data_IF_773598626169
#
_entry.id   IF_773598626169
#
_cell.length_a   1.000
_cell.length_b   1.000
_cell.length_c   1.000
_cell.angle_alpha   90.00
_cell.angle_beta   90.00
_cell.angle_gamma   90.00
#
_symmetry.space_group_name_H-M   'P 1'
#
loop_
_entity.id
_entity.type
_entity.pdbx_description
1 polymer ?
#
# COMPACT_ATOMS: atom_id res chain seq x y z
N UNK A 1 3.69 -16.63 -13.48
CA UNK A 1 4.34 -16.30 -12.48
C UNK A 1 5.28 -15.67 -13.00
N UNK A 2 5.90 -14.41 -13.30
CA UNK A 2 7.15 -14.29 -13.41
C UNK A 2 7.99 -13.55 -12.60
N UNK A 3 8.52 -14.63 -12.34
CA UNK A 3 9.89 -14.78 -11.23
C UNK A 3 10.78 -13.91 -11.60
N UNK A 4 11.28 -13.00 -10.88
CA UNK A 4 12.27 -12.00 -10.62
C UNK A 4 11.98 -10.70 -10.21
N UNK A 5 10.44 -10.04 -10.21
CA UNK A 5 10.58 -7.99 -10.37
C UNK A 5 10.62 -8.05 -8.70
N UNK A 6 10.49 -8.84 -7.80
CA UNK A 6 10.78 -8.55 -6.06
C UNK A 6 11.75 -9.20 -5.21
N UNK A 7 13.21 -10.38 -6.00
CA UNK A 7 13.29 -11.01 -5.56
C UNK A 7 14.52 -10.59 -3.99
N UNK A 8 14.88 -8.96 -3.94
CA UNK A 8 15.35 -8.27 -2.66
C UNK A 8 14.84 -7.33 -2.66
N UNK A 9 13.20 -6.97 -3.07
CA UNK A 9 12.87 -5.90 -2.43
C UNK A 9 11.18 -6.53 -1.47
N UNK A 10 11.13 -5.62 -0.88
CA UNK A 10 9.99 -6.09 -0.23
C UNK A 10 8.78 -5.21 0.07
N UNK A 11 8.20 -4.82 -1.06
CA UNK A 11 6.86 -4.43 -1.32
C UNK A 11 5.88 -4.40 -0.37
N UNK A 12 5.24 -3.25 -0.11
CA UNK A 12 4.23 -3.68 0.75
C UNK A 12 2.89 -4.11 0.02
N UNK A 13 1.68 -4.04 0.79
CA UNK A 13 0.65 -4.56 0.28
C UNK A 13 -0.15 -3.74 -0.45
N UNK A 14 -0.28 -2.53 -0.74
CA UNK A 14 -0.27 -1.67 -2.00
C UNK A 14 0.18 -2.33 -3.33
N UNK A 15 1.60 -1.99 -3.04
CA UNK A 15 2.29 -2.07 -4.33
C UNK A 15 1.88 -4.00 -4.71
N UNK A 16 2.01 -4.81 -3.95
CA UNK A 16 2.00 -6.18 -4.66
C UNK A 16 0.12 -6.54 -5.24
N UNK A 17 -0.87 -5.40 -4.57
CA UNK A 17 -2.38 -5.43 -5.20
C UNK A 17 -1.92 -4.97 -6.66
N UNK A 18 -1.31 -3.97 -6.16
CA UNK A 18 -1.68 -3.05 -7.63
C UNK A 18 -1.14 -3.37 -8.83
N UNK A 19 0.58 -4.26 -8.62
CA UNK A 19 1.13 -4.83 -9.67
C UNK A 19 0.45 -5.84 -10.06
N UNK A 20 -0.51 -6.72 -8.61
CA UNK A 20 -1.48 -7.86 -9.62
C UNK A 20 -2.42 -7.77 -10.43
N UNK A 21 -3.20 -6.47 -10.10
CA UNK A 21 -3.99 -5.79 -10.84
C UNK A 21 -4.01 -5.20 -12.05
N UNK A 22 -2.41 -4.63 -12.47
CA UNK A 22 -1.74 -4.19 -13.64
C UNK A 22 -1.67 -4.96 -14.46
N UNK A 23 -1.17 -6.72 -13.67
CA UNK A 23 -0.60 -7.61 -14.66
C UNK A 23 -2.21 -8.33 -15.29
N UNK A 24 -3.22 -8.31 -14.14
CA UNK A 24 -4.36 -9.11 -14.28
C UNK A 24 -5.67 -8.55 -13.63
N UNK A 25 -6.24 -7.34 -14.96
CA UNK A 25 -7.34 -6.58 -15.01
C UNK A 25 -8.42 -6.96 -13.92
N UNK A 26 -9.35 -6.52 -13.69
CA UNK A 26 -10.39 -6.88 -13.39
C UNK A 26 -11.58 -7.23 -14.58
N UNK A 27 -12.27 -8.19 -14.26
CA UNK A 27 -13.47 -8.09 -14.95
C UNK A 27 -14.33 -7.08 -14.88
N UNK A 28 -15.41 -7.11 -15.71
CA UNK A 28 -16.54 -5.92 -15.24
C UNK A 28 -17.05 -5.94 -14.04
N UNK A 29 -17.18 -7.19 -13.82
CA UNK A 29 -18.40 -7.47 -12.53
C UNK A 29 -17.30 -7.28 -11.28
N UNK A 30 -15.96 -7.17 -11.51
CA UNK A 30 -15.06 -7.54 -10.27
C UNK A 30 -14.74 -6.11 -10.00
N UNK A 31 -14.50 -4.93 -11.39
CA UNK A 31 -14.64 -3.40 -11.07
C UNK A 31 -15.82 -3.03 -10.39
N UNK A 32 -16.45 -3.70 -10.36
CA UNK A 32 -18.09 -2.76 -9.85
C UNK A 32 -17.75 -2.16 -8.23
N UNK A 33 -18.17 -1.37 -7.84
CA UNK A 33 -18.05 -0.79 -6.22
C UNK A 33 -18.66 -1.55 -5.48
N UNK A 34 -18.34 -1.55 -4.55
CA UNK A 34 -19.26 -1.97 -3.61
C UNK A 34 -19.50 -1.04 -3.06
N UNK A 35 -20.52 -0.57 -1.70
CA UNK A 35 -21.41 0.60 -0.89
C UNK A 35 -20.08 1.34 -0.32
N UNK A 36 -18.90 0.88 -0.09
CA UNK A 36 -17.51 1.11 0.39
C UNK A 36 -16.70 1.65 -0.04
N UNK A 37 -17.30 2.17 -1.88
CA UNK A 37 -16.12 2.69 -2.70
C UNK A 37 -15.13 1.53 -3.17
N UNK A 38 -14.90 0.45 -2.76
CA UNK A 38 -14.15 -0.82 -3.23
C UNK A 38 -14.55 -1.73 -3.95
N UNK A 39 -13.68 -1.91 -5.59
CA UNK A 39 -14.09 -3.28 -6.44
C UNK A 39 -14.31 -4.31 -5.58
N UNK A 40 -15.49 -4.71 -5.80
CA UNK A 40 -15.63 -6.28 -5.49
C UNK A 40 -14.25 -7.40 -5.65
N UNK A 41 -13.27 -7.37 -7.20
CA UNK A 41 -12.43 -7.90 -7.22
C UNK A 41 -11.56 -7.61 -5.95
N UNK A 42 -11.20 -6.61 -5.80
CA UNK A 42 -10.43 -6.16 -4.62
C UNK A 42 -9.99 -6.72 -3.27
N UNK A 43 -11.63 -6.43 -2.95
CA UNK A 43 -12.02 -7.72 -1.51
C UNK A 43 -11.68 -9.03 -1.89
N UNK A 44 -11.98 -9.59 -2.94
CA UNK A 44 -11.15 -10.80 -3.14
C UNK A 44 -10.33 -11.24 -3.42
N UNK A 45 -9.48 -10.49 -3.89
CA UNK A 45 -7.98 -10.40 -4.10
C UNK A 45 -7.33 -10.63 -2.80
N UNK A 46 -8.08 -9.31 -1.58
CA UNK A 46 -7.56 -8.75 -0.05
C UNK A 46 -7.60 -9.95 0.50
N UNK A 47 -8.86 -10.95 0.32
CA UNK A 47 -9.38 -12.05 1.25
C UNK A 47 -8.20 -13.23 0.59
N UNK A 48 -8.05 -12.95 -0.62
CA UNK A 48 -7.16 -14.19 -1.23
C UNK A 48 -5.55 -14.08 -0.92
N UNK A 49 -4.84 -13.23 -0.55
CA UNK A 49 -4.08 -12.56 0.43
C UNK A 49 -4.30 -12.95 1.31
N UNK A 50 -5.36 -12.84 2.44
CA UNK A 50 -5.25 -13.70 3.70
C UNK A 50 -5.44 -15.02 3.29
N UNK A 51 -5.48 -15.73 2.78
CA UNK A 51 -5.63 -16.85 2.37
C UNK A 51 -4.13 -17.56 2.50
N UNK A 52 -3.47 -17.11 1.49
CA UNK A 52 -2.26 -17.24 1.17
C UNK A 52 -1.13 -16.58 2.51
N UNK A 53 -1.23 -16.06 3.53
CA UNK A 53 -0.86 -15.50 4.73
C UNK A 53 -1.10 -17.16 5.55
N UNK A 54 -2.53 -17.26 5.62
CA UNK A 54 -3.00 -18.51 6.70
C UNK A 54 -2.45 -19.54 6.11
N UNK A 55 -2.12 -20.04 4.89
CA UNK A 55 -1.57 -21.33 4.20
C UNK A 55 0.11 -20.92 4.19
N UNK A 56 0.23 -20.19 4.89
CA UNK A 56 1.67 -19.75 5.18
C UNK A 56 2.58 -20.12 3.73
N UNK A 57 2.29 -19.44 2.54
CA UNK A 57 2.80 -18.87 1.53
C UNK A 57 3.74 -17.87 1.69
N UNK A 58 2.95 -16.44 2.36
CA UNK A 58 3.29 -15.57 2.24
C UNK A 58 3.48 -15.05 3.74
N UNK A 59 4.70 -14.36 4.34
CA UNK A 59 4.41 -13.26 5.26
C UNK A 59 4.10 -11.85 5.24
N UNK A 60 2.89 -11.24 5.91
CA UNK A 60 2.77 -9.83 5.87
C UNK A 60 3.84 -9.13 7.46
N UNK A 61 4.66 -8.25 7.00
CA UNK A 61 5.39 -8.11 7.78
C UNK A 61 5.66 -6.48 7.99
N UNK A 62 6.04 -5.52 9.11
CA UNK A 62 6.01 -3.84 9.16
C UNK A 62 7.64 -3.84 8.18
N UNK A 63 8.36 -4.50 7.75
CA UNK A 63 9.33 -4.59 6.59
C UNK A 63 8.72 -4.80 5.01
N UNK A 64 7.06 -4.77 4.62
CA UNK A 64 6.60 -5.51 3.36
C UNK A 64 6.33 -7.03 3.45
N UNK A 65 6.09 -7.24 2.54
CA UNK A 65 5.20 -8.97 2.27
C UNK A 65 6.26 -9.61 1.54
N UNK A 66 6.68 -10.64 1.76
CA UNK A 66 7.41 -11.54 1.00
C UNK A 66 7.06 -13.12 1.23
N UNK A 67 7.41 -14.13 0.25
CA UNK A 67 6.90 -14.93 -0.44
C UNK A 67 7.98 -16.04 0.71
N UNK A 68 7.26 -17.26 1.36
CA UNK A 68 8.12 -17.83 2.23
C UNK A 68 8.88 -19.15 0.62
N UNK A 69 9.14 -19.52 1.77
CA UNK A 69 9.75 -21.29 1.11
C UNK A 69 8.72 -22.13 0.61
N UNK A 70 7.83 -22.16 1.24
CA UNK A 70 5.99 -22.98 0.76
C UNK A 70 5.89 -22.37 0.35
N UNK A 71 5.76 -21.39 -0.09
CA UNK A 71 4.76 -20.26 -1.32
C UNK A 71 5.54 -20.28 -2.38
N UNK A 72 6.96 -20.44 -2.56
CA UNK A 72 7.96 -20.86 -3.51
C UNK A 72 7.68 -22.31 -3.54
N UNK A 73 7.47 -23.27 -3.17
CA UNK A 73 6.85 -24.61 -3.62
C UNK A 73 5.80 -24.78 -4.05
N UNK A 74 4.49 -24.27 -3.30
CA UNK A 74 3.66 -23.75 -3.77
C UNK A 74 3.21 -23.74 -5.07
N UNK A 75 4.47 -22.73 -5.79
CA UNK A 75 4.11 -22.66 -7.30
C UNK A 75 4.78 -23.50 -8.21
N UNK A 76 5.35 -24.67 -8.16
CA UNK A 76 6.30 -25.56 -8.45
C UNK A 76 4.61 -26.56 -8.52
N UNK A 77 4.19 -26.55 -7.23
CA UNK A 77 3.87 -28.16 -6.72
C UNK A 77 2.19 -27.68 -7.61
N UNK A 78 1.54 -26.35 -7.54
CA UNK A 78 0.25 -26.19 -8.05
C UNK A 78 0.81 -25.24 -9.33
N UNK A 79 1.15 -25.66 -10.50
CA UNK A 79 1.27 -24.81 -11.56
C UNK A 79 0.21 -24.34 -12.34
N UNK A 80 -1.00 -25.17 -12.26
CA UNK A 80 -2.39 -24.72 -12.63
C UNK A 80 -3.66 -23.79 -11.81
N UNK A 81 -4.41 -22.90 -12.19
CA UNK A 81 -4.93 -22.04 -11.26
C UNK A 81 -6.00 -22.73 -10.82
N UNK A 82 -6.65 -24.06 -11.10
CA UNK A 82 -7.33 -24.83 -10.61
C UNK A 82 -6.56 -25.40 -9.07
N UNK A 83 -5.33 -25.77 -9.36
CA UNK A 83 -4.76 -26.25 -8.57
C UNK A 83 -4.05 -25.60 -7.39
N UNK A 84 -3.85 -24.50 -7.80
CA UNK A 84 -3.50 -23.47 -6.53
C UNK A 84 -4.99 -22.72 -5.57
N UNK A 85 -5.89 -23.34 -6.66
CA UNK A 85 -7.53 -22.56 -6.19
C UNK A 85 -7.68 -23.38 -5.28
N UNK A 86 -7.93 -24.96 -5.78
CA UNK A 86 -8.44 -25.32 -4.92
C UNK A 86 -7.36 -25.90 -3.63
N UNK A 87 -5.81 -26.06 -3.85
CA UNK A 87 -4.76 -26.47 -2.40
C UNK A 87 -5.11 -25.12 -1.37
N UNK A 88 -5.14 -23.94 -1.96
CA UNK A 88 -5.93 -22.61 -1.21
C UNK A 88 -7.21 -23.14 -0.26
N UNK A 89 -8.49 -23.20 -0.86
CA UNK A 89 -9.51 -23.82 -0.60
C UNK A 89 -9.42 -25.01 0.31
N UNK A 90 -8.95 -25.93 0.25
CA UNK A 90 -9.34 -27.32 1.10
C UNK A 90 -7.70 -27.72 1.88
N UNK A 91 -6.77 -26.88 1.44
CA UNK A 91 -5.58 -27.17 2.38
C UNK A 91 -4.98 -27.99 1.74
N UNK A 92 -4.72 -28.57 0.52
CA UNK A 92 -3.78 -29.21 -0.11
C UNK A 92 -2.65 -29.01 1.01
N UNK A 93 -1.66 -30.29 1.05
CA UNK A 93 -0.40 -29.85 1.45
C UNK A 93 0.67 -30.04 0.20
N UNK A 94 1.40 -28.95 0.67
CA UNK A 94 2.73 -28.85 -0.21
C UNK A 94 3.60 -30.79 -0.20
N UNK A 95 3.62 -31.54 -1.70
CA UNK A 95 4.20 -32.82 -1.42
C UNK A 95 5.49 -32.75 -0.50
N UNK A 96 6.02 -33.67 0.04
CA UNK A 96 7.14 -33.64 0.40
C UNK A 96 8.12 -33.99 -0.34
N UNK A 97 9.61 -32.96 -0.45
CA UNK A 97 10.14 -33.46 -1.59
C UNK A 97 10.11 -32.28 -2.82
N UNK A 98 9.44 -31.05 -3.14
CA UNK A 98 8.47 -30.32 -4.03
C UNK A 98 10.08 -29.79 -3.92
N UNK A 99 10.95 -29.27 -4.58
CA UNK A 99 11.89 -28.73 -4.84
C UNK A 99 11.83 -26.94 -4.38
N UNK A 100 12.80 -26.51 -4.02
CA UNK A 100 12.84 -25.06 -4.43
C UNK A 100 12.80 -24.66 -5.82
N UNK A 101 11.96 -23.46 -6.51
CA UNK A 101 12.32 -23.10 -7.55
C UNK A 101 13.93 -22.76 -7.83
N UNK A 102 14.82 -23.25 -9.09
CA UNK A 102 16.06 -22.80 -9.13
C UNK A 102 16.19 -21.43 -9.05
N UNK A 103 16.49 -20.68 -7.98
CA UNK A 103 16.37 -19.32 -8.63
C UNK A 103 16.88 -18.57 -9.50
N UNK A 104 16.14 -18.40 -11.06
CA UNK A 104 16.50 -17.92 -11.89
C UNK A 104 18.00 -16.89 -11.63
N UNK A 105 19.02 -17.39 -12.06
CA UNK A 105 20.15 -16.48 -12.22
C UNK A 105 19.49 -15.39 -13.21
N UNK A 106 19.27 -14.54 -12.14
CA UNK A 106 19.93 -13.16 -13.03
C UNK A 106 21.09 -12.95 -13.25
N UNK A 107 21.32 -12.90 -14.73
CA UNK A 107 22.79 -12.58 -15.14
C UNK A 107 22.79 -10.89 -14.68
N UNK A 108 24.01 -10.84 -13.72
CA UNK A 108 23.92 -9.49 -13.33
C UNK A 108 24.81 -8.67 -14.28
N UNK A 109 24.12 -7.30 -14.20
CA UNK A 109 25.46 -6.69 -15.19
C UNK A 109 26.00 -5.82 -14.34
N UNK A 110 27.17 -5.85 -15.03
CA UNK A 110 28.78 -5.95 -14.43
C UNK A 110 28.33 -3.71 -13.86
N UNK A 111 29.02 -3.88 -12.90
CA UNK A 111 29.26 -2.63 -12.07
C UNK A 111 30.08 -1.49 -12.71
N UNK A 112 29.36 -0.64 -12.99
CA UNK A 112 30.00 0.87 -13.29
C UNK A 112 30.65 1.52 -12.43
N UNK A 113 31.80 1.52 -12.47
CA UNK A 113 32.47 2.56 -11.03
C UNK A 113 31.89 4.02 -10.77
N UNK A 114 32.06 4.37 -9.61
CA UNK A 114 31.60 5.72 -9.72
C UNK A 114 33.06 6.84 -9.90
N UNK A 115 32.48 8.20 -9.74
CA UNK A 115 33.47 9.24 -9.07
C UNK A 115 33.07 10.73 -9.89
N UNK A 116 32.62 11.69 -9.12
CA UNK A 116 32.75 12.50 -7.39
C UNK A 116 32.12 13.13 -7.21
N UNK A 117 31.43 13.40 -6.28
CA UNK A 117 31.25 14.34 -5.30
C UNK A 117 30.78 16.41 -5.89
N UNK A 118 29.82 16.83 -5.50
CA UNK A 118 30.05 18.43 -4.74
C UNK A 118 28.99 18.09 -3.87
N UNK A 119 29.43 18.64 -2.14
CA UNK A 119 28.51 19.69 -1.37
C UNK A 119 28.99 20.92 -1.33
N UNK A 120 28.14 21.70 -0.66
CA UNK A 120 27.64 22.20 0.51
C UNK A 120 26.23 22.40 0.96
N UNK A 121 25.46 23.06 2.27
CA UNK A 121 26.15 23.04 3.36
C UNK A 121 25.29 22.82 4.32
N UNK A 122 25.58 22.96 5.91
CA UNK A 122 24.62 22.97 7.00
C UNK A 122 24.01 23.75 7.48
N UNK A 123 23.31 23.50 8.27
CA UNK A 123 22.53 23.96 9.52
C UNK A 123 21.88 23.15 10.53
N UNK A 124 22.19 22.24 11.10
CA UNK A 124 22.29 23.11 12.79
C UNK A 124 20.33 22.84 13.24
N UNK A 125 19.86 21.74 13.69
CA UNK A 125 20.34 20.68 14.82
C UNK A 125 19.23 22.09 16.06
N UNK A 126 18.27 21.29 16.55
CA UNK A 126 18.24 21.40 18.66
C UNK A 126 17.95 19.99 18.97
N UNK A 127 18.25 19.41 19.84
CA UNK A 127 18.14 18.32 20.03
C UNK A 127 16.94 17.92 21.34
N UNK A 128 16.01 17.03 21.69
CA UNK A 128 15.52 16.26 22.99
C UNK A 128 14.56 16.77 23.91
N UNK A 129 14.16 16.11 24.54
CA UNK A 129 14.04 14.76 24.87
C UNK A 129 13.13 13.62 24.32
N UNK A 130 13.46 12.32 24.65
CA UNK A 130 13.15 11.07 24.38
C UNK A 130 12.32 10.42 25.63
N UNK A 131 10.83 9.88 25.05
CA UNK A 131 10.20 8.97 26.41
C UNK A 131 9.30 8.21 24.79
N UNK A 132 9.50 6.83 25.57
CA UNK A 132 9.16 5.33 25.52
C UNK A 132 8.45 5.02 23.93
N UNK A 133 9.48 3.67 23.94
CA UNK A 133 8.44 2.87 22.99
C UNK A 133 6.89 2.87 22.93
N UNK A 134 7.02 3.12 21.41
CA UNK A 134 6.41 1.80 20.46
C UNK A 134 7.24 2.24 18.80
N UNK A 135 7.79 1.57 18.68
CA UNK A 135 8.71 1.50 17.50
C UNK A 135 7.51 1.00 16.38
N UNK A 136 7.26 2.25 15.87
CA UNK A 136 6.64 2.78 14.87
C UNK A 136 7.68 2.69 13.79
N UNK A 137 7.69 2.22 12.97
CA UNK A 137 8.47 2.40 11.55
C UNK A 137 8.58 4.26 11.01
N UNK A 138 9.87 3.92 10.39
CA UNK A 138 9.90 5.80 9.61
C UNK A 138 8.29 6.33 9.06
N UNK A 139 8.22 6.46 9.88
CA UNK A 139 6.92 7.81 9.65
C UNK A 139 7.26 8.74 8.53
N UNK A 140 6.63 9.73 7.53
CA UNK A 140 6.90 10.49 7.16
C UNK A 140 6.94 11.92 7.81
N UNK A 141 7.53 12.93 7.27
CA UNK A 141 7.46 14.30 8.40
C UNK A 141 5.92 14.69 8.27
N UNK A 142 5.26 14.50 7.09
CA UNK A 142 3.99 15.48 6.77
C UNK A 142 2.75 14.24 6.18
N UNK A 143 1.95 14.01 6.07
CA UNK A 143 0.89 13.79 4.83
C UNK A 143 -0.52 14.94 5.35
N UNK A 144 -0.73 15.07 3.86
CA UNK A 144 -1.35 16.35 3.62
C UNK A 144 -2.63 15.40 2.43
N UNK A 145 -3.70 15.93 3.15
CA UNK A 145 -4.61 14.80 1.64
C UNK A 145 -5.77 16.09 1.18
N UNK A 146 -5.31 15.48 0.15
CA UNK A 146 -5.56 16.10 -1.68
C UNK A 146 -7.01 15.51 -2.09
N UNK A 147 -7.49 16.65 -2.02
CA UNK A 147 -8.95 16.40 -3.14
C UNK A 147 -9.80 17.38 -3.43
N UNK A 148 -11.03 17.04 -3.75
CA UNK A 148 -12.34 18.36 -4.49
C UNK A 148 -12.76 18.59 -3.46
N UNK A 149 -12.51 18.15 -2.48
CA UNK A 149 -13.10 18.82 -1.02
C UNK A 149 -12.37 20.05 -0.21
N UNK A 150 -11.35 21.03 -0.78
CA UNK A 150 -10.54 21.44 -0.25
C UNK A 150 -11.48 22.81 0.13
N UNK A 151 -12.11 23.35 -0.89
CA UNK A 151 -13.13 24.71 -0.82
C UNK A 151 -14.07 24.60 0.60
N UNK A 152 -14.59 23.27 0.42
CA UNK A 152 -15.30 22.30 1.46
C UNK A 152 -14.86 22.68 2.98
N UNK A 153 -13.65 22.94 3.51
CA UNK A 153 -13.18 23.12 4.13
C UNK A 153 -12.42 24.60 4.35
N UNK A 154 -12.39 25.43 3.83
CA UNK A 154 -11.76 26.81 3.31
C UNK A 154 -10.33 26.50 3.10
N UNK A 155 -10.26 25.47 2.25
CA UNK A 155 -8.66 25.47 1.44
C UNK A 155 -8.75 25.26 0.07
N UNK A 156 -7.61 25.38 -1.02
CA UNK A 156 -8.10 25.08 -2.34
C UNK A 156 -8.15 23.92 -2.22
N UNK A 157 -8.74 23.35 -3.66
CA UNK A 157 -8.84 21.42 -4.21
C UNK A 157 -7.39 21.55 -4.12
N UNK A 158 -7.02 20.27 -4.44
CA UNK A 158 -5.67 20.04 -4.50
C UNK A 158 -5.01 20.67 -3.69
N UNK A 159 -4.68 21.34 -3.00
CA UNK A 159 -3.51 21.97 -1.70
C UNK A 159 -3.70 20.89 -0.76
N UNK A 160 -2.22 19.68 -0.57
CA UNK A 160 -1.89 19.24 0.24
C UNK A 160 -1.55 19.87 1.29
N UNK A 161 -0.63 21.33 1.09
CA UNK A 161 0.27 22.15 2.05
C UNK A 161 -0.92 22.87 3.33
N UNK A 162 -2.54 23.09 3.02
CA UNK A 162 -3.17 23.73 3.57
C UNK A 162 -3.07 22.93 5.08
N UNK A 163 -2.96 24.10 5.85
CA UNK A 163 -3.33 23.20 7.74
C UNK A 163 -4.43 22.70 7.87
N UNK A 164 -5.53 23.02 7.29
CA UNK A 164 -7.03 22.10 7.19
C UNK A 164 -6.63 20.86 6.78
N UNK A 165 -5.71 20.26 5.63
CA UNK A 165 -5.76 18.85 4.84
C UNK A 165 -4.35 18.56 5.35
N UNK A 166 -3.77 19.36 6.59
CA UNK A 166 -2.88 17.66 7.49
C UNK A 166 -3.48 16.99 7.90
N UNK A 167 -2.82 15.71 8.18
CA UNK A 167 -2.81 15.02 8.69
C UNK A 167 -2.02 14.78 10.41
N UNK A 168 -3.55 14.54 11.39
CA UNK A 168 -2.14 14.55 12.53
C UNK A 168 -1.59 12.87 12.95
N UNK A 169 -0.52 12.31 13.14
CA UNK A 169 0.33 11.20 13.90
C UNK A 169 -0.58 10.78 14.79
N UNK A 170 -1.53 9.46 14.93
CA UNK A 170 -1.72 9.12 16.32
C UNK A 170 -0.55 7.95 16.68
N UNK A 171 -0.95 7.79 17.98
CA UNK A 171 0.19 7.02 18.54
C UNK A 171 -0.36 5.66 18.38
N UNK A 172 -1.33 5.41 17.69
CA UNK A 172 -1.56 4.17 16.87
C UNK A 172 -0.45 3.71 15.38
N UNK A 173 0.26 4.58 15.21
CA UNK A 173 0.68 5.06 14.01
C UNK A 173 -0.17 5.31 12.92
N UNK A 174 -1.16 5.26 12.58
CA UNK A 174 -2.00 6.16 11.86
C UNK A 174 -1.88 7.11 11.84
N UNK A 175 -2.13 8.16 10.53
CA UNK A 175 -2.57 9.43 10.22
C UNK A 175 -3.51 10.04 10.28
N UNK A 176 -4.44 10.49 10.81
CA UNK A 176 -6.03 11.30 10.76
C UNK A 176 -6.22 12.22 10.94
N UNK A 177 -7.50 12.87 10.10
CA UNK A 177 -7.71 13.77 9.95
C UNK A 177 -9.28 13.99 9.53
N UNK A 178 -10.16 14.90 10.43
CA UNK A 178 -11.51 14.94 10.54
C UNK A 178 -11.86 15.61 10.25
N UNK A 179 -12.82 16.17 9.22
CA UNK A 179 -13.38 16.76 8.38
C UNK A 179 -15.10 16.95 8.03
N UNK A 180 -15.61 18.68 7.83
CA UNK A 180 -17.08 18.35 8.10
C UNK A 180 -17.03 18.41 6.12
N UNK A 181 -17.67 17.10 5.85
CA UNK A 181 -18.17 17.92 4.54
C UNK A 181 -19.56 17.74 4.16
N UNK A 182 -19.95 18.90 2.96
CA UNK A 182 -21.41 18.33 2.47
C UNK A 182 -21.78 17.09 2.00
N UNK A 183 -23.11 16.77 1.29
CA UNK A 183 -23.18 16.18 0.32
C UNK A 183 -22.54 16.16 -1.01
N UNK A 184 -22.22 14.67 -1.52
CA UNK A 184 -21.41 14.86 -2.69
C UNK A 184 -20.92 13.91 -3.32
N UNK A 185 -20.29 13.70 -3.90
CA UNK A 185 -18.70 13.18 -4.98
C UNK A 185 -17.71 14.13 -4.52
N UNK A 186 -16.57 13.23 -4.31
CA UNK A 186 -15.36 13.48 -3.73
C UNK A 186 -14.17 12.64 -4.39
N UNK A 187 -13.25 12.90 -4.72
CA UNK A 187 -11.91 12.33 -4.95
C UNK A 187 -10.36 12.94 -3.80
N UNK A 188 -10.21 11.97 -3.57
CA UNK A 188 -8.44 12.50 -2.96
C UNK A 188 -7.59 11.42 -3.05
N UNK A 189 -6.28 11.98 -2.72
CA UNK A 189 -5.07 11.46 -2.51
C UNK A 189 -4.49 11.60 -0.98
N UNK A 190 -3.19 10.93 -0.66
CA UNK A 190 -2.25 11.46 0.19
C UNK A 190 -1.14 11.73 -0.30
N UNK A 191 -0.50 12.95 0.24
CA UNK A 191 0.67 13.47 -0.31
C UNK A 191 1.82 13.54 0.52
N UNK A 192 3.12 12.90 0.90
CA UNK A 192 4.05 12.73 1.55
C UNK A 192 4.88 14.24 1.68
N UNK A 193 5.39 15.01 2.56
CA UNK A 193 6.24 15.82 3.29
C UNK A 193 6.21 17.18 2.44
N UNK A 194 4.39 17.57 2.10
CA UNK A 194 4.09 18.48 1.25
C UNK A 194 4.82 18.72 -0.01
N UNK A 195 4.82 17.73 -0.98
CA UNK A 195 5.43 17.35 -1.99
C UNK A 195 4.62 16.33 -3.09
N UNK A 196 4.09 16.60 -4.24
CA UNK A 196 3.80 16.07 -5.01
C UNK A 196 4.59 14.64 -5.53
N UNK A 197 5.85 14.88 -5.45
CA UNK A 197 7.00 13.85 -5.45
C UNK A 197 6.95 12.22 -4.88
N UNK A 198 6.17 12.56 -4.13
CA UNK A 198 5.41 11.46 -3.41
C UNK A 198 4.10 11.37 -2.82
N UNK A 199 3.02 10.92 -3.84
CA UNK A 199 1.44 10.85 -3.53
C UNK A 199 0.90 9.30 -3.33
N UNK A 200 0.03 8.90 -2.53
CA UNK A 200 -0.45 7.39 -3.18
C UNK A 200 -1.88 8.16 -3.33
N UNK A 201 -2.78 7.18 -4.49
CA UNK A 201 -3.86 7.09 -4.63
C UNK A 201 -4.61 6.19 -4.01
N UNK A 202 -5.66 5.61 -4.90
CA UNK A 202 -6.13 4.67 -3.99
C UNK A 202 -5.51 2.84 -4.04
N UNK A 203 -5.70 2.77 -2.84
CA UNK A 203 -4.79 1.26 -2.44
C UNK A 203 -3.69 1.56 -2.45
N UNK A 204 -2.86 2.78 -2.15
CA UNK A 204 -1.72 3.06 -1.91
C UNK A 204 -0.83 3.16 -2.70
N UNK A 205 -1.18 2.58 -4.15
CA UNK A 205 -0.29 3.23 -5.37
C UNK A 205 0.42 4.84 -5.67
N UNK A 206 1.46 4.25 -5.81
CA UNK A 206 2.67 5.38 -6.16
C UNK A 206 1.84 5.94 -7.31
N UNK A 207 1.73 7.22 -7.69
CA UNK A 207 0.72 7.95 -8.23
C UNK A 207 -0.27 7.53 -8.95
N UNK A 208 -0.77 6.62 -8.09
CA UNK A 208 -2.15 6.04 -8.50
C UNK A 208 -3.29 6.54 -8.65
N UNK A 209 -4.52 6.24 -9.10
CA UNK A 209 -5.72 6.42 -9.76
C UNK A 209 -6.18 7.57 -8.17
N UNK A 210 -6.88 8.53 -8.26
CA UNK A 210 -7.76 9.18 -6.96
C UNK A 210 -8.72 7.50 -6.23
N UNK A 211 -8.66 7.95 -5.07
CA UNK A 211 -9.74 7.77 -4.05
C UNK A 211 -11.59 8.21 -4.35
N UNK A 212 -12.06 7.61 -4.74
CA UNK A 212 -13.42 8.23 -4.85
C UNK A 212 -14.42 7.51 -4.13
N UNK A 213 -15.18 8.73 -3.61
CA UNK A 213 -16.24 8.26 -3.05
C UNK A 213 -18.11 9.00 -2.56
N UNK A 214 -18.80 8.60 -2.34
CA UNK A 214 -19.79 9.15 -2.54
C UNK A 214 -20.16 9.64 -1.00
N UNK A 215 -20.75 10.89 -0.51
CA UNK A 215 -20.98 11.46 0.57
C UNK A 215 -22.08 11.85 1.27
N UNK A 216 -22.49 11.69 2.22
CA UNK A 216 -24.03 11.94 2.59
C UNK A 216 -23.79 13.19 3.38
N UNK A 217 -23.04 13.80 3.66
CA UNK A 217 -22.70 14.73 4.36
C UNK A 217 -22.41 14.54 5.87
N UNK A 218 -21.87 16.04 6.34
CA UNK A 218 -21.47 15.50 7.53
C UNK A 218 -19.85 15.27 8.06
N UNK A 219 -19.40 14.47 9.42
CA UNK A 219 -18.41 14.59 9.35
C UNK A 219 -17.57 13.36 8.71
N UNK A 220 -16.56 13.31 8.44
CA UNK A 220 -15.89 12.49 8.09
C UNK A 220 -14.35 12.29 8.05
N UNK A 221 -13.72 10.75 8.56
CA UNK A 221 -12.45 11.24 9.22
C UNK A 221 -11.67 9.95 7.96
N UNK A 222 -10.96 10.65 7.70
CA UNK A 222 -9.88 9.50 6.96
C UNK A 222 -8.49 9.28 7.82
N UNK A 223 -7.80 8.34 7.09
CA UNK A 223 -6.76 7.12 7.65
C UNK A 223 -5.74 7.04 7.06
N UNK A 224 -4.80 7.70 7.01
CA UNK A 224 -3.69 6.91 6.13
C UNK A 224 -2.70 6.16 7.14
N UNK A 225 -2.53 5.26 6.09
CA UNK A 225 -1.35 3.79 7.24
C UNK A 225 0.21 4.12 6.11
N UNK A 226 0.95 4.15 6.73
CA UNK A 226 2.27 4.18 6.25
C UNK A 226 2.61 2.92 5.59
N UNK A 227 2.64 1.99 6.61
CA UNK A 227 2.35 0.58 6.04
C UNK A 227 2.21 -0.18 5.06
N UNK A 228 1.01 0.47 4.30
CA UNK A 228 -0.02 -0.13 3.07
C UNK A 228 0.52 1.45 2.27
N UNK A 229 0.24 2.29 2.38
CA UNK A 229 0.63 3.57 1.54
C UNK A 229 -0.61 4.26 1.40
N UNK A 230 -1.72 3.52 2.01
CA UNK A 230 -2.64 3.38 1.57
C UNK A 230 -4.21 4.75 2.72
N UNK A 231 -4.96 5.42 1.84
CA UNK A 231 -5.86 6.26 2.76
C UNK A 231 -6.98 6.06 2.57
N UNK A 232 -8.13 5.76 3.94
CA UNK A 232 -8.82 5.18 3.65
C UNK A 232 -9.96 6.07 4.47
N UNK A 233 -11.21 6.14 4.09
CA UNK A 233 -12.64 6.80 5.22
C UNK A 233 -12.21 5.85 6.29
N UNK A 234 -12.30 5.92 7.77
CA UNK A 234 -12.38 4.96 9.16
C UNK A 234 -13.66 5.40 9.10
N UNK A 235 -14.47 4.24 9.05
CA UNK A 235 -16.04 4.11 9.30
C UNK A 235 -16.01 4.34 10.81
N UNK A 236 -17.09 4.75 11.59
CA UNK A 236 -17.02 5.09 13.04
C UNK A 236 -17.91 4.11 13.47
#
# INVERSE_FOLDING_TARGET
MAAGSWLEEKPNGGEVLAEATARVPFTKEESELLSGGIPRGHKNLTKATADLVKAGWITKGRSGWSITDNGLRATIAFNTVEKLADALSNGTLIPAGTPLPEKSAAKKPAAKKASPKAKPAKAAAAKKPVVADVVLGEQPASVGLAGDFGHAVGAENWDPNHPSLQMTLEESGFWQLTAELPAGQYSYKAVLNGSWDENYGAFGVLDGANHEFAHAGGPVTFRYDHATKDVLRAER
#
